data_IF_292625051377
#
_entry.id   IF_292625051377
#
_cell.length_a   1.000
_cell.length_b   1.000
_cell.length_c   1.000
_cell.angle_alpha   90.00
_cell.angle_beta   90.00
_cell.angle_gamma   90.00
#
_symmetry.space_group_name_H-M   'P 1'
#
loop_
_entity.id
_entity.type
_entity.pdbx_description
1 polymer ?
#
# COMPACT_ATOMS: atom_id res chain seq x y z
N UNK A 1 -7.11 15.20 15.21
CA UNK A 1 -7.86 13.63 14.65
C UNK A 1 -7.24 13.52 13.18
N UNK A 2 -6.17 13.13 12.76
CA UNK A 2 -5.87 12.58 11.51
C UNK A 2 -6.43 12.33 10.46
N UNK A 3 -8.11 11.61 10.44
CA UNK A 3 -9.04 11.18 9.95
C UNK A 3 -9.92 12.55 10.49
N UNK A 4 -10.57 12.52 9.63
CA UNK A 4 -11.92 13.29 9.24
C UNK A 4 -12.37 13.63 7.88
N UNK A 5 -13.54 12.54 7.97
CA UNK A 5 -14.18 12.96 6.49
C UNK A 5 -14.81 14.67 6.61
N UNK A 6 -15.54 14.91 5.56
CA UNK A 6 -15.77 16.26 5.54
C UNK A 6 -16.90 16.21 6.54
N UNK A 7 -16.80 17.56 7.24
CA UNK A 7 -17.13 17.39 8.27
C UNK A 7 -19.10 16.64 8.44
N UNK A 8 -18.67 15.46 9.62
CA UNK A 8 -20.01 15.40 10.09
C UNK A 8 -20.68 14.19 9.78
N UNK A 9 -19.84 13.17 8.71
CA UNK A 9 -20.11 11.86 8.36
C UNK A 9 -19.35 10.86 9.26
N UNK A 10 -20.24 10.20 10.20
CA UNK A 10 -19.71 8.56 10.48
C UNK A 10 -18.70 8.04 9.61
N UNK A 11 -17.60 7.34 9.85
CA UNK A 11 -16.67 6.82 9.18
C UNK A 11 -17.47 5.28 8.15
N UNK A 12 -18.23 5.81 7.21
CA UNK A 12 -18.05 5.02 6.01
C UNK A 12 -17.45 5.46 5.01
N UNK A 13 -16.64 4.50 4.40
CA UNK A 13 -15.65 4.70 3.18
C UNK A 13 -16.93 4.85 1.98
N UNK A 14 -17.40 6.05 1.57
CA UNK A 14 -18.52 5.96 0.60
C UNK A 14 -18.06 5.56 -0.76
N UNK A 15 -19.16 4.44 -1.33
CA UNK A 15 -18.93 4.28 -2.50
C UNK A 15 -18.44 5.07 -3.70
N UNK A 16 -18.55 6.23 -3.29
CA UNK A 16 -17.90 7.38 -4.53
C UNK A 16 -17.09 8.24 -3.22
N UNK A 17 -15.59 8.27 -3.85
CA UNK A 17 -14.90 9.13 -2.47
C UNK A 17 -14.70 10.28 -3.80
N UNK A 18 -14.96 10.42 -4.90
CA UNK A 18 -14.35 12.12 -5.29
C UNK A 18 -14.58 13.08 -4.96
N UNK A 19 -12.97 13.81 -5.33
CA UNK A 19 -13.43 15.14 -4.42
C UNK A 19 -13.38 14.91 -2.97
N UNK A 20 -12.98 14.16 -2.38
CA UNK A 20 -12.60 14.14 -0.88
C UNK A 20 -11.09 14.28 -0.44
N UNK A 21 -11.40 15.21 0.22
CA UNK A 21 -9.91 15.56 0.62
C UNK A 21 -8.97 14.83 1.98
N UNK A 22 -7.95 14.21 2.16
CA UNK A 22 -7.22 13.69 3.01
C UNK A 22 -6.15 14.37 3.34
N UNK A 23 -5.91 14.65 4.57
CA UNK A 23 -5.07 15.52 5.37
C UNK A 23 -4.07 13.93 5.66
N UNK A 24 -2.53 14.24 4.79
CA UNK A 24 -1.90 13.18 5.35
C UNK A 24 -0.99 13.35 7.07
N UNK A 25 -0.77 14.99 6.53
CA UNK A 25 0.39 16.04 7.41
C UNK A 25 0.05 17.07 7.85
N UNK A 26 0.20 18.27 8.23
CA UNK A 26 0.34 19.57 8.43
C UNK A 26 0.16 20.30 6.88
N UNK A 27 0.79 19.80 6.12
CA UNK A 27 1.05 20.46 4.70
C UNK A 27 0.71 19.86 3.74
N UNK A 28 0.67 18.66 3.83
CA UNK A 28 0.25 17.26 2.92
C UNK A 28 -1.33 17.32 2.76
N UNK A 29 -2.16 18.00 1.81
CA UNK A 29 -3.75 17.38 1.24
C UNK A 29 -3.48 16.99 -0.14
N UNK A 30 -4.50 15.78 0.03
CA UNK A 30 -4.46 15.17 -0.97
C UNK A 30 -6.39 15.15 -1.68
N UNK A 31 -6.11 15.16 -2.59
CA UNK A 31 -7.93 15.34 -3.27
C UNK A 31 -7.85 14.02 -3.99
N UNK A 32 -9.04 13.22 -4.02
CA UNK A 32 -8.99 11.94 -4.35
C UNK A 32 -9.77 12.54 -5.79
N UNK A 33 -9.22 12.00 -6.70
CA UNK A 33 -9.76 12.55 -8.22
C UNK A 33 -10.46 11.36 -8.85
N UNK A 34 -10.25 10.16 -8.47
CA UNK A 34 -10.93 8.67 -8.96
C UNK A 34 -10.57 7.31 -7.90
N UNK A 35 -11.34 6.80 -8.14
CA UNK A 35 -10.88 5.01 -7.84
C UNK A 35 -10.55 4.33 -8.67
N UNK A 36 -9.03 4.03 -8.85
CA UNK A 36 -8.20 3.19 -9.69
C UNK A 36 -8.51 1.63 -9.11
N UNK A 37 -9.03 1.17 -8.16
CA UNK A 37 -9.49 -0.35 -7.69
C UNK A 37 -9.86 -0.08 -6.13
N UNK A 38 -10.88 -0.96 -6.00
CA UNK A 38 -11.77 -1.28 -4.93
C UNK A 38 -11.52 -2.65 -4.84
N UNK A 39 -11.77 -3.11 -3.53
CA UNK A 39 -12.02 -4.78 -3.08
C UNK A 39 -11.95 -4.48 -1.46
N UNK A 40 -13.54 -4.56 -1.30
CA UNK A 40 -13.68 -4.84 0.23
C UNK A 40 -13.72 -5.85 0.19
N UNK A 41 -13.23 -6.15 1.31
CA UNK A 41 -13.88 -7.80 1.95
C UNK A 41 -13.84 -7.72 3.44
N UNK A 42 -14.91 -7.73 4.15
CA UNK A 42 -15.50 -7.73 5.04
C UNK A 42 -14.58 -8.83 6.37
N UNK A 43 -13.96 -9.71 5.41
CA UNK A 43 -13.46 -10.70 6.62
C UNK A 43 -11.99 -10.98 5.77
N UNK A 44 -11.65 -10.03 4.58
CA UNK A 44 -10.23 -10.83 4.14
C UNK A 44 -9.62 -9.24 3.78
N UNK A 45 -8.61 -9.16 3.28
CA UNK A 45 -7.45 -7.44 2.89
C UNK A 45 -7.84 -6.72 2.15
N UNK A 46 -8.66 -5.97 3.06
CA UNK A 46 -9.33 -4.60 2.01
C UNK A 46 -8.09 -3.85 1.54
N UNK A 47 -8.66 -3.81 0.14
CA UNK A 47 -7.27 -2.73 -0.62
C UNK A 47 -8.37 -1.49 -1.06
N UNK A 48 -7.94 -0.16 -1.08
CA UNK A 48 -8.59 0.90 -2.38
C UNK A 48 -7.50 1.22 -2.56
N UNK A 49 -7.07 1.65 -4.19
CA UNK A 49 -6.30 2.37 -4.46
C UNK A 49 -7.21 3.75 -5.27
N UNK A 50 -6.74 4.90 -5.02
CA UNK A 50 -7.21 6.36 -5.61
C UNK A 50 -6.21 6.93 -6.60
N UNK A 51 -6.61 7.41 -7.78
CA UNK A 51 -5.86 8.59 -8.35
C UNK A 51 -6.05 10.17 -7.34
N UNK A 52 -5.11 10.72 -6.94
CA UNK A 52 -5.08 11.73 -6.43
C UNK A 52 -4.30 12.53 -6.94
N UNK A 53 -4.35 14.09 -5.89
CA UNK A 53 -3.38 15.37 -6.20
C UNK A 53 -3.40 15.70 -4.97
N UNK A 54 -2.17 16.39 -4.65
CA UNK A 54 -1.57 16.51 -3.68
C UNK A 54 -1.77 18.08 -3.87
N UNK A 55 -0.93 18.74 -3.05
CA UNK A 55 -1.80 20.49 -2.69
C UNK A 55 -1.03 20.93 -3.84
N UNK A 56 0.44 20.75 -4.23
CA UNK A 56 0.80 21.34 -5.36
C UNK A 56 0.66 21.44 -6.89
N UNK A 57 -0.84 20.37 -6.81
CA UNK A 57 -1.22 19.81 -8.60
C UNK A 57 -1.03 18.80 -8.66
N UNK A 58 0.62 18.16 -8.28
CA UNK A 58 1.27 16.94 -8.74
C UNK A 58 -0.14 15.33 -8.53
N UNK A 59 -0.13 15.00 -9.99
CA UNK A 59 -0.69 13.26 -9.48
C UNK A 59 0.53 12.23 -8.42
N UNK A 60 -0.55 12.06 -7.74
CA UNK A 60 -0.40 10.84 -7.05
C UNK A 60 -1.39 9.65 -6.79
N UNK A 61 -0.67 8.30 -6.25
CA UNK A 61 -1.30 7.30 -5.91
C UNK A 61 -1.51 7.14 -4.55
N UNK A 62 -2.86 7.20 -4.31
CA UNK A 62 -3.18 6.76 -2.56
C UNK A 62 -3.60 5.61 -2.22
N UNK A 63 -2.88 4.42 -1.96
CA UNK A 63 -3.04 3.61 -1.58
C UNK A 63 -3.85 3.29 -0.08
N UNK A 64 -4.80 2.83 0.52
CA UNK A 64 -5.58 2.41 1.75
C UNK A 64 -5.64 1.22 1.85
N UNK A 65 -5.52 0.49 2.49
CA UNK A 65 -5.59 -1.26 2.96
C UNK A 65 -5.30 -1.45 4.70
N UNK A 66 -5.88 -2.16 4.79
CA UNK A 66 -6.03 -2.90 6.19
C UNK A 66 -5.30 -4.62 6.13
N UNK A 67 -3.63 -3.93 6.64
CA UNK A 67 -2.70 -4.98 6.57
C UNK A 67 -2.78 -5.84 8.21
N UNK A 68 -2.52 -7.00 7.86
CA UNK A 68 -1.62 -7.47 10.01
C UNK A 68 -0.50 -6.86 10.05
N UNK A 69 -0.68 -6.57 11.52
CA UNK A 69 -0.10 -5.82 12.56
C UNK A 69 1.47 -6.72 12.35
N UNK A 70 1.41 -7.93 12.88
CA UNK A 70 2.75 -9.04 12.40
C UNK A 70 3.35 -8.02 11.60
N UNK A 71 2.88 -8.02 10.12
CA UNK A 71 3.91 -7.81 8.81
C UNK A 71 4.41 -6.54 8.87
N UNK A 72 5.86 -5.96 8.41
CA UNK A 72 6.57 -4.96 8.17
C UNK A 72 5.36 -4.14 7.28
N UNK A 73 5.47 -2.87 7.45
CA UNK A 73 4.73 -2.10 6.59
C UNK A 73 5.34 -1.84 5.23
N UNK A 74 4.10 -1.77 4.19
CA UNK A 74 4.89 -1.74 3.15
C UNK A 74 5.72 -0.67 2.49
N UNK A 75 5.68 0.17 3.09
CA UNK A 75 6.77 1.69 3.20
C UNK A 75 8.10 1.07 3.23
N UNK A 76 8.17 0.54 4.63
CA UNK A 76 9.36 -0.28 4.96
C UNK A 76 10.32 -1.25 3.97
N UNK A 77 9.57 -1.72 3.36
CA UNK A 77 9.95 -2.55 2.22
C UNK A 77 10.33 -2.15 0.80
N UNK A 78 9.55 -0.85 0.56
CA UNK A 78 9.65 -0.29 -0.13
C UNK A 78 11.29 0.41 -0.33
N UNK A 79 11.13 1.12 0.91
CA UNK A 79 12.20 1.99 1.34
C UNK A 79 14.00 0.82 1.18
N UNK A 80 13.45 -0.56 1.50
CA UNK A 80 14.95 -1.77 1.71
C UNK A 80 14.89 -2.12 0.21
N UNK A 81 13.50 -2.01 -0.64
CA UNK A 81 13.56 -2.35 -2.40
C UNK A 81 14.18 -1.08 -3.12
N UNK A 82 14.17 -0.18 -2.43
CA UNK A 82 14.54 1.17 -3.32
C UNK A 82 16.26 1.06 -2.95
N UNK A 83 16.92 0.85 -1.71
CA UNK A 83 18.01 0.53 -1.77
C UNK A 83 18.72 -0.58 -2.34
N UNK A 84 18.01 -1.18 -3.45
CA UNK A 84 18.46 -2.33 -4.21
C UNK A 84 18.29 -2.05 -5.78
N UNK A 85 17.60 -1.19 -6.03
CA UNK A 85 16.90 -1.21 -7.49
C UNK A 85 16.94 0.27 -7.55
N UNK A 86 16.82 1.32 -6.85
CA UNK A 86 16.55 2.76 -7.18
C UNK A 86 15.46 2.73 -7.58
N UNK A 87 15.17 3.46 -8.96
CA UNK A 87 13.70 4.04 -9.51
C UNK A 87 12.82 2.69 -9.85
N UNK A 88 13.40 1.38 -9.79
CA UNK A 88 13.07 -0.36 -10.06
C UNK A 88 11.46 -0.21 -9.14
N UNK A 89 11.19 0.86 -8.31
CA UNK A 89 9.89 0.62 -7.19
C UNK A 89 9.65 2.33 -6.81
N UNK A 90 8.09 2.12 -6.91
CA UNK A 90 7.59 3.48 -6.62
C UNK A 90 8.01 4.49 -5.70
N UNK A 91 8.03 5.75 -6.35
CA UNK A 91 8.43 6.64 -5.23
C UNK A 91 7.41 7.05 -3.33
N UNK A 92 7.58 6.96 -2.37
CA UNK A 92 6.79 6.72 -1.45
C UNK A 92 6.74 8.85 -0.95
N UNK A 93 6.02 8.91 -0.65
CA UNK A 93 5.97 10.36 -0.41
C UNK A 93 5.52 10.36 0.67
N UNK A 94 4.34 10.21 1.20
CA UNK A 94 4.04 9.85 3.21
C UNK A 94 3.34 8.86 3.09
N UNK A 95 3.39 8.13 4.51
CA UNK A 95 2.78 7.20 4.95
C UNK A 95 1.79 7.62 6.30
N UNK A 96 0.96 6.75 6.30
CA UNK A 96 0.42 6.98 8.05
C UNK A 96 -0.28 5.39 8.19
N UNK A 97 -0.33 5.75 9.70
CA UNK A 97 -1.12 4.15 10.34
C UNK A 97 -2.42 4.81 11.20
N UNK A 98 -3.40 4.23 11.28
CA UNK A 98 -4.59 4.43 12.18
C UNK A 98 -4.72 3.35 13.15
N UNK A 99 -5.75 3.27 14.02
CA UNK A 99 -5.81 2.19 14.44
C UNK A 99 -5.86 0.89 14.11
N UNK A 100 -5.71 -0.08 15.12
CA UNK A 100 -5.71 -1.42 15.33
C UNK A 100 -7.46 -2.08 15.21
N UNK A 101 -8.19 -2.77 13.80
CA UNK A 101 -9.02 -2.72 13.87
C UNK A 101 -9.53 -4.36 14.36
N UNK A 102 -9.38 -3.89 16.07
CA UNK A 102 -9.69 -5.44 17.25
C UNK A 102 -10.52 -5.43 16.97
N UNK A 103 -10.90 -6.76 16.64
CA UNK A 103 -12.08 -7.75 17.29
C UNK A 103 -13.44 -7.50 17.62
N UNK A 104 -13.80 -6.28 17.79
CA UNK A 104 -15.13 -5.77 17.89
C UNK A 104 -16.62 -6.07 16.98
N UNK A 105 -16.12 -6.61 16.15
CA UNK A 105 -17.36 -6.58 14.99
C UNK A 105 -17.37 -7.86 14.78
N UNK A 106 -15.64 -8.89 14.48
CA UNK A 106 -15.65 -10.13 13.94
C UNK A 106 -15.63 -11.43 15.29
N UNK A 107 -15.58 -10.94 16.55
CA UNK A 107 -15.94 -12.06 17.43
C UNK A 107 -16.93 -12.71 17.54
N UNK A 108 -18.39 -11.69 17.11
CA UNK A 108 -20.00 -11.70 16.84
C UNK A 108 -19.79 -13.00 15.87
N UNK A 109 -19.07 -13.10 14.56
CA UNK A 109 -19.15 -13.85 13.65
C UNK A 109 -18.42 -14.76 13.56
N UNK A 110 -17.69 -15.22 13.67
CA UNK A 110 -16.23 -16.34 13.99
C UNK A 110 -16.09 -16.81 15.91
N UNK A 111 -16.92 -16.90 16.67
CA UNK A 111 -16.27 -17.25 18.07
C UNK A 111 -15.68 -18.52 17.67
N UNK A 112 -15.16 -19.51 16.92
CA UNK A 112 -15.36 -20.89 17.16
C UNK A 112 -13.99 -21.14 16.37
N UNK A 113 -13.14 -19.98 15.85
CA UNK A 113 -12.00 -19.72 15.02
C UNK A 113 -10.91 -20.17 15.69
N UNK A 114 -10.01 -21.03 15.18
CA UNK A 114 -8.64 -21.69 16.54
C UNK A 114 -7.55 -21.10 15.86
N UNK A 115 -7.76 -20.48 15.41
CA UNK A 115 -6.28 -19.63 15.31
C UNK A 115 -6.59 -18.13 15.75
N UNK A 116 -6.02 -17.53 16.40
CA UNK A 116 -6.22 -16.30 16.68
C UNK A 116 -5.94 -15.88 15.99
N UNK A 117 -6.44 -14.68 14.95
CA UNK A 117 -6.37 -13.65 14.00
C UNK A 117 -5.80 -12.67 14.24
N UNK A 118 -4.60 -12.46 13.83
CA UNK A 118 -3.92 -11.56 13.57
C UNK A 118 -4.66 -10.34 13.48
N UNK A 119 -4.61 -9.64 14.41
CA UNK A 119 -4.67 -8.29 14.26
C UNK A 119 -4.02 -7.24 13.22
N UNK A 120 -5.39 -6.30 12.68
CA UNK A 120 -5.14 -5.57 11.18
C UNK A 120 -4.75 -4.08 11.93
N UNK A 121 -3.97 -3.37 11.37
CA UNK A 121 -4.26 -1.71 11.38
C UNK A 121 -4.54 -1.17 9.69
N UNK A 122 -5.28 0.23 9.93
CA UNK A 122 -5.35 0.65 8.84
C UNK A 122 -4.06 1.30 8.29
N UNK A 123 -3.64 1.09 7.26
CA UNK A 123 -2.38 1.61 6.07
C UNK A 123 -2.69 2.57 5.47
N UNK A 124 -2.11 3.96 5.14
CA UNK A 124 -1.54 4.25 3.68
C UNK A 124 -0.84 4.51 3.48
N UNK A 125 -0.56 4.80 1.99
CA UNK A 125 0.68 5.30 1.80
C UNK A 125 0.74 5.83 0.20
N UNK A 126 1.05 7.35 0.44
CA UNK A 126 1.02 8.02 -0.68
C UNK A 126 2.28 7.96 -2.02
N UNK A 127 2.26 7.41 -2.70
CA UNK A 127 3.11 7.34 -3.28
C UNK A 127 2.90 8.09 -5.06
N UNK A 128 4.10 7.44 -5.70
CA UNK A 128 3.99 7.89 -7.16
C UNK A 128 2.55 7.65 -8.09
N UNK A 129 2.16 8.09 -9.22
CA UNK A 129 0.98 7.61 -9.61
C UNK A 129 1.68 6.75 -11.38
N UNK A 130 1.69 5.90 -11.23
CA UNK A 130 2.28 4.84 -11.85
C UNK A 130 0.95 4.36 -13.40
N UNK A 131 1.50 4.09 -14.39
CA UNK A 131 0.69 3.37 -15.79
C UNK A 131 0.93 2.18 -15.03
N UNK A 132 -0.08 1.60 -15.99
CA UNK A 132 -0.39 -0.08 -16.28
C UNK A 132 1.35 -0.38 -17.58
N UNK A 133 2.08 -1.65 -17.10
CA UNK A 133 2.86 -1.91 -17.93
C UNK A 133 2.00 -2.31 -19.19
N UNK A 134 0.98 -2.78 -19.23
CA UNK A 134 0.31 -3.52 -20.16
C UNK A 134 -0.68 -2.65 -21.11
N UNK A 135 -0.38 -1.24 -20.35
CA UNK A 135 -0.30 -0.06 -21.90
C UNK A 135 0.24 0.26 -22.64
N UNK A 136 1.80 -0.22 -22.65
CA UNK A 136 2.65 0.03 -23.65
C UNK A 136 2.48 -1.10 -24.25
N UNK A 137 3.31 -0.46 -26.04
CA UNK A 137 3.24 -1.68 -27.16
C UNK A 137 4.88 -1.83 -27.28
N UNK A 138 5.07 -3.29 -28.21
CA UNK A 138 5.83 -2.90 -29.04
C UNK A 138 7.68 -3.27 -28.21
N UNK A 139 8.70 -2.55 -28.17
CA UNK A 139 9.94 -2.85 -28.19
C UNK A 139 10.10 -1.74 -26.52
N UNK A 140 8.82 -0.78 -25.94
CA UNK A 140 8.38 -0.37 -24.35
C UNK A 140 8.69 -1.04 -23.86
N UNK A 141 7.02 -2.00 -24.17
CA UNK A 141 6.63 -3.05 -23.31
C UNK A 141 7.68 -4.36 -23.02
N UNK A 142 8.46 -4.72 -23.78
CA UNK A 142 9.71 -5.68 -23.41
C UNK A 142 10.59 -4.77 -22.91
N UNK A 143 11.48 -3.76 -23.03
CA UNK A 143 12.36 -3.13 -22.44
C UNK A 143 11.91 -3.12 -20.90
N UNK A 144 10.50 -2.60 -20.42
CA UNK A 144 10.39 -2.27 -19.17
C UNK A 144 10.23 -3.61 -18.58
N UNK A 145 9.80 -4.68 -19.16
CA UNK A 145 9.93 -6.00 -18.60
C UNK A 145 10.64 -6.61 -18.30
N UNK A 146 12.17 -6.33 -19.45
CA UNK A 146 13.57 -6.74 -18.87
C UNK A 146 13.93 -6.29 -17.82
N UNK A 147 14.00 -4.84 -17.82
CA UNK A 147 14.25 -4.46 -16.45
C UNK A 147 13.32 -4.37 -15.04
N UNK A 148 12.29 -5.24 -15.02
CA UNK A 148 11.70 -5.69 -14.06
C UNK A 148 12.13 -6.48 -13.72
N UNK A 149 12.80 -7.56 -14.78
CA UNK A 149 12.94 -8.77 -14.41
C UNK A 149 14.49 -8.88 -13.75
N UNK A 150 15.16 -7.82 -14.43
CA UNK A 150 16.65 -7.77 -13.79
C UNK A 150 16.47 -6.93 -12.43
N UNK A 151 15.58 -6.19 -11.72
CA UNK A 151 15.19 -5.84 -10.37
C UNK A 151 15.18 -7.39 -9.60
N UNK A 152 13.78 -7.94 -10.18
CA UNK A 152 13.09 -8.98 -9.41
C UNK A 152 14.88 -10.16 -9.52
N UNK A 153 15.84 -9.95 -10.31
CA UNK A 153 16.96 -10.86 -9.65
C UNK A 153 17.69 -9.76 -8.79
N UNK A 154 17.52 -8.78 -8.43
CA UNK A 154 18.58 -7.89 -8.00
C UNK A 154 17.99 -7.84 -6.44
N UNK A 155 16.89 -7.73 -6.48
CA UNK A 155 15.88 -7.63 -4.83
C UNK A 155 16.35 -9.27 -4.27
N UNK A 156 15.90 -10.15 -5.28
CA UNK A 156 16.63 -11.83 -4.88
C UNK A 156 18.18 -11.71 -4.09
N UNK A 157 18.83 -11.16 -4.76
CA UNK A 157 19.97 -11.00 -4.50
C UNK A 157 20.82 -9.98 -3.16
N UNK A 158 19.70 -8.86 -2.77
CA UNK A 158 19.60 -8.30 -1.53
C UNK A 158 18.32 -8.93 -0.28
N UNK A 159 18.15 -10.24 -1.00
CA UNK A 159 17.55 -10.89 0.25
C UNK A 159 15.82 -10.62 0.50
N UNK A 160 15.43 -10.12 -0.47
CA UNK A 160 14.04 -9.63 -0.93
C UNK A 160 13.26 -10.43 -1.39
N UNK A 161 12.04 -11.01 -1.31
CA UNK A 161 11.09 -11.37 -1.89
C UNK A 161 9.95 -11.04 -2.17
N UNK A 162 9.70 -10.74 -3.60
CA UNK A 162 8.32 -10.04 -3.67
C UNK A 162 7.01 -10.54 -3.41
N UNK A 163 7.35 -11.98 -3.68
CA UNK A 163 6.11 -13.39 -3.37
C UNK A 163 4.48 -12.66 -4.08
N UNK A 164 4.50 -11.57 -4.83
CA UNK A 164 3.12 -11.47 -5.11
C UNK A 164 2.98 -10.38 -6.71
N UNK A 165 3.86 -11.25 -7.61
CA UNK A 165 4.12 -11.06 -8.86
C UNK A 165 2.96 -11.67 -9.81
N UNK A 166 2.39 -10.35 -10.37
CA UNK A 166 1.39 -10.76 -11.39
C UNK A 166 0.86 -8.99 -12.39
N UNK A 167 0.53 -9.40 -12.71
CA UNK A 167 0.53 -8.10 -14.24
C UNK A 167 -0.38 -7.32 -13.83
N UNK A 168 -1.13 -7.15 -12.67
CA UNK A 168 -1.81 -5.93 -12.10
C UNK A 168 -0.94 -5.15 -11.36
N UNK A 169 0.59 -5.80 -10.64
CA UNK A 169 1.75 -4.89 -10.06
C UNK A 169 2.53 -4.51 -11.06
N UNK A 170 3.12 -4.84 -12.24
CA UNK A 170 3.51 -4.43 -13.15
C UNK A 170 3.50 -2.73 -13.74
N UNK A 171 4.34 -2.12 -13.37
CA UNK A 171 4.01 -0.46 -14.10
C UNK A 171 5.14 -0.28 -14.65
N UNK A 172 4.90 1.43 -15.08
CA UNK A 172 6.09 1.71 -15.44
C UNK A 172 5.62 3.75 -14.98
N UNK A 173 7.25 4.45 -15.08
CA UNK A 173 7.15 5.65 -15.00
C UNK A 173 7.68 6.01 -16.59
N UNK A 174 7.06 7.12 -16.96
CA UNK A 174 7.96 7.87 -17.81
C UNK A 174 8.18 9.46 -17.09
N UNK A 175 9.88 9.70 -17.57
CA UNK A 175 10.48 10.79 -17.68
C UNK A 175 10.54 11.17 -18.56
N UNK A 176 10.09 11.93 -19.10
CA UNK A 176 10.48 12.58 -20.70
C UNK A 176 10.12 11.81 -21.79
N UNK A 177 10.99 10.90 -22.21
CA UNK A 177 11.41 10.45 -23.30
C UNK A 177 11.24 8.88 -22.72
N UNK A 178 11.87 8.87 -21.34
CA UNK A 178 12.43 7.98 -20.85
C UNK A 178 11.23 7.02 -20.38
N UNK A 179 11.14 5.51 -20.45
CA UNK A 179 10.45 4.75 -19.77
C UNK A 179 11.03 4.14 -18.90
N UNK A 180 10.51 3.47 -17.96
CA UNK A 180 11.44 2.60 -16.38
C UNK A 180 10.28 1.79 -16.01
N UNK A 181 10.48 0.29 -16.27
CA UNK A 181 9.38 -0.48 -15.99
C UNK A 181 9.60 -0.48 -14.16
N UNK A 182 8.14 -0.89 -13.01
CA UNK A 182 8.61 -0.54 -11.93
C UNK A 182 7.35 -1.58 -11.40
N UNK A 183 7.87 -2.26 -10.41
CA UNK A 183 7.16 -3.31 -9.62
C UNK A 183 6.57 -2.62 -8.43
N UNK A 184 5.13 -3.03 -7.81
CA UNK A 184 4.66 -2.47 -7.19
C UNK A 184 4.05 -3.65 -5.90
N UNK A 185 3.50 -2.99 -5.14
CA UNK A 185 2.44 -4.53 -4.14
C UNK A 185 3.47 -5.19 -3.28
N UNK A 186 4.15 -4.51 -2.56
CA UNK A 186 5.27 -5.14 -1.51
C UNK A 186 4.73 -5.52 -0.10
N UNK A 187 3.38 -5.55 0.15
CA UNK A 187 3.05 -5.91 1.29
C UNK A 187 2.79 -7.48 1.47
N UNK A 188 2.68 -8.16 0.52
CA UNK A 188 3.19 -9.77 0.80
C UNK A 188 5.02 -10.16 0.37
N UNK A 189 5.77 -9.33 0.25
CA UNK A 189 6.74 -9.07 0.20
C UNK A 189 7.90 -9.92 1.85
N UNK A 190 8.90 -10.39 1.62
CA UNK A 190 9.82 -10.68 2.77
C UNK A 190 10.90 -10.69 2.76
N UNK A 191 11.32 -9.82 3.51
CA UNK A 191 13.02 -9.46 3.74
C UNK A 191 13.90 -10.52 4.31
N UNK A 192 14.71 -11.15 4.32
CA UNK A 192 15.51 -11.94 5.22
C UNK A 192 16.89 -11.19 6.11
N UNK A 193 16.79 -9.94 5.69
CA UNK A 193 17.61 -8.90 5.91
C UNK A 193 16.86 -8.00 7.69
N UNK A 194 15.60 -8.20 7.61
CA UNK A 194 15.17 -7.09 8.26
C UNK A 194 14.19 -8.62 9.28
N UNK A 195 14.70 -9.21 10.06
CA UNK A 195 13.47 -9.81 10.50
C UNK A 195 13.52 -8.85 12.12
N UNK A 196 12.41 -8.07 11.86
CA UNK A 196 11.65 -7.19 12.77
C UNK A 196 11.25 -8.33 13.95
N UNK A 197 11.55 -7.91 14.98
CA UNK A 197 11.04 -8.01 16.17
C UNK A 197 9.28 -7.70 16.30
N UNK A 198 8.75 -8.49 15.92
CA UNK A 198 7.32 -7.70 16.88
C UNK A 198 7.24 -7.47 18.58
N UNK A 199 7.35 -6.18 18.51
CA UNK A 199 7.67 -5.68 20.02
C UNK A 199 6.40 -6.27 20.84
N UNK A 200 5.83 -7.04 21.89
CA UNK A 200 4.65 -7.48 21.93
C UNK A 200 3.72 -6.42 22.99
N UNK A 201 4.38 -5.22 23.36
CA UNK A 201 3.80 -4.41 23.71
C UNK A 201 2.97 -3.11 23.32
N UNK A 202 2.59 -4.07 22.16
CA UNK A 202 1.75 -3.08 21.18
C UNK A 202 0.11 -3.69 21.03
N UNK A 203 0.17 -4.92 22.27
CA UNK A 203 -1.65 -5.45 22.40
C UNK A 203 -1.33 -5.08 23.68
N UNK A 204 -2.08 -4.23 23.48
CA UNK A 204 -3.29 -3.95 24.92
C UNK A 204 -3.95 -5.00 25.09
N UNK A 205 -3.64 -6.18 26.22
CA UNK A 205 -4.61 -7.35 26.54
C UNK A 205 -5.64 -5.94 27.04
N UNK A 206 -7.04 -6.14 26.54
CA UNK A 206 -7.99 -5.78 27.57
C UNK A 206 -8.35 -7.22 28.09
N UNK A 207 -8.14 -7.20 28.34
CA UNK A 207 -8.71 -8.36 29.94
C UNK A 207 -8.66 -8.06 30.85
N UNK A 208 -9.70 -7.15 31.49
CA UNK A 208 -10.75 -6.31 32.23
C UNK A 208 -11.46 -7.96 32.87
N UNK A 209 -10.85 -8.30 34.11
CA UNK A 209 -11.34 -9.17 35.10
C UNK A 209 -12.47 -8.95 35.46
#
# INVERSE_FOLDING_TARGET
>A
MRFAPPSGVPFTVPSTLKSWTYKIDDETIVTIEESLYDRWCAFGQDRAIYRARDSKGSPRALKISHLYASRPHEHVLLDEAREAVGDGVPSVYEHDAGELVSAGHRQYLAPDSVVPEQDRGLHMLLMEALLPLKSLGGAHYLGAWVEIVQDLETLYKHGLLHRNISSANLMYCETGPTIRGVLIDFDMASSSRRCLPYRPHFLHCTCTT
#
